data_IF_907064200599
#
_entry.id   IF_907064200599
#
_cell.length_a   1.000
_cell.length_b   1.000
_cell.length_c   1.000
_cell.angle_alpha   90.00
_cell.angle_beta   90.00
_cell.angle_gamma   90.00
#
_symmetry.space_group_name_H-M   'P 1'
#
loop_
_entity.id
_entity.type
_entity.pdbx_description
1 polymer ?
#
# COMPACT_ATOMS: atom_id res chain seq x y z
N UNK A 1 5.52 -8.58 21.32
CA UNK A 1 4.59 -8.28 19.77
C UNK A 1 4.68 -7.57 18.61
N UNK A 2 5.13 -7.13 18.26
CA UNK A 2 5.00 -5.92 17.26
C UNK A 2 3.82 -5.60 16.77
N UNK A 3 2.68 -5.34 17.17
CA UNK A 3 1.62 -5.05 16.51
C UNK A 3 1.71 -3.68 15.09
N UNK A 4 1.60 -3.73 14.00
CA UNK A 4 1.55 -3.37 13.13
C UNK A 4 0.43 -2.69 13.32
N UNK A 5 0.04 -0.97 13.28
CA UNK A 5 -0.79 -0.54 13.95
C UNK A 5 -1.52 0.29 12.24
N UNK A 6 -3.17 0.28 12.64
CA UNK A 6 -3.54 1.10 11.57
C UNK A 6 -2.89 2.34 10.61
N UNK A 7 -1.89 2.83 11.94
CA UNK A 7 -1.54 4.16 11.52
C UNK A 7 -0.31 4.01 10.94
N UNK A 8 0.56 2.59 11.29
CA UNK A 8 1.65 2.34 10.75
C UNK A 8 0.98 1.74 8.90
N UNK A 9 0.29 1.14 9.04
CA UNK A 9 0.27 0.80 7.39
C UNK A 9 -0.32 2.28 6.72
N UNK A 10 -0.94 3.08 7.47
CA UNK A 10 -1.34 4.18 7.09
C UNK A 10 -0.15 4.92 6.26
N UNK A 11 1.12 5.19 6.96
CA UNK A 11 2.32 5.45 7.10
C UNK A 11 3.38 4.75 5.83
N UNK A 12 2.92 3.43 5.93
CA UNK A 12 3.88 2.79 4.66
C UNK A 12 2.94 2.55 3.58
N UNK A 13 1.77 2.85 3.57
CA UNK A 13 0.56 3.25 1.89
C UNK A 13 0.70 4.14 1.66
N UNK A 14 0.49 5.17 2.44
CA UNK A 14 1.58 6.92 1.55
C UNK A 14 3.09 6.84 1.35
N UNK A 15 3.84 6.20 1.71
CA UNK A 15 5.22 5.92 1.52
C UNK A 15 5.49 5.54 -0.14
N UNK A 16 4.49 4.06 -0.14
CA UNK A 16 4.56 3.49 -1.46
C UNK A 16 3.60 3.99 -2.13
N UNK A 17 2.81 4.48 -2.31
CA UNK A 17 2.02 5.86 -3.16
C UNK A 17 2.77 7.26 -3.63
N UNK A 18 3.86 7.72 -2.81
CA UNK A 18 4.23 8.90 -2.91
C UNK A 18 5.46 8.32 -4.10
N UNK A 19 6.24 6.99 -3.97
CA UNK A 19 7.62 6.65 -4.27
C UNK A 19 7.11 6.06 -5.90
N UNK A 20 6.37 5.29 -5.73
CA UNK A 20 5.21 4.83 -6.97
C UNK A 20 4.21 4.44 -7.60
N UNK A 21 3.50 5.70 -7.06
CA UNK A 21 2.09 6.18 -7.48
C UNK A 21 1.51 4.55 -7.61
N UNK A 22 0.64 4.79 -8.40
CA UNK A 22 -0.61 3.75 -9.08
C UNK A 22 -0.12 2.42 -8.95
N UNK A 23 1.63 2.01 -9.53
CA UNK A 23 2.33 0.90 -9.38
C UNK A 23 1.94 0.38 -7.72
N UNK A 24 1.72 0.70 -6.90
CA UNK A 24 2.04 0.87 -5.14
C UNK A 24 0.78 -0.42 -5.33
N UNK A 25 -0.78 -0.19 -5.64
CA UNK A 25 -1.71 -1.36 -5.90
C UNK A 25 -1.29 -2.78 -6.31
N UNK A 26 -0.82 -2.55 -7.43
CA UNK A 26 -0.09 -3.75 -8.19
C UNK A 26 1.32 -4.48 -7.11
N UNK A 27 1.76 -4.08 -6.63
CA UNK A 27 3.04 -4.24 -6.00
C UNK A 27 2.32 -4.93 -4.65
N UNK A 28 1.46 -4.31 -4.01
CA UNK A 28 0.70 -4.71 -2.61
C UNK A 28 -0.50 -5.64 -3.37
N UNK A 29 -1.05 -6.11 -4.76
CA UNK A 29 -1.89 -7.31 -5.10
C UNK A 29 -0.81 -8.01 -5.18
N UNK A 30 0.64 -7.91 -5.72
CA UNK A 30 1.12 -9.25 -5.89
C UNK A 30 2.13 -10.10 -4.95
N UNK A 31 2.33 -9.24 -4.05
CA UNK A 31 2.65 -9.80 -2.23
C UNK A 31 1.93 -10.54 -1.49
N UNK A 32 0.27 -10.17 -1.34
CA UNK A 32 -0.83 -10.80 -1.41
C UNK A 32 -1.10 -12.34 -2.10
N UNK A 33 -0.85 -12.40 -3.44
CA UNK A 33 -0.83 -13.41 -4.10
C UNK A 33 0.14 -14.52 -3.63
N UNK A 34 1.53 -14.06 -3.98
CA UNK A 34 3.08 -14.82 -3.35
C UNK A 34 3.15 -15.13 -1.87
N UNK A 35 2.02 -14.73 -1.06
CA UNK A 35 1.80 -14.86 0.51
C UNK A 35 0.73 -16.59 0.70
N UNK A 36 0.02 -15.93 -0.16
CA UNK A 36 -1.28 -17.24 -0.22
C UNK A 36 -0.53 -17.98 -1.02
N UNK A 37 0.30 -18.50 -2.03
CA UNK A 37 1.19 -19.03 -3.01
C UNK A 37 1.94 -19.74 -1.82
N UNK A 38 2.56 -19.24 -0.98
CA UNK A 38 3.73 -19.17 0.39
C UNK A 38 2.57 -19.77 1.65
N UNK A 39 1.44 -20.14 1.34
CA UNK A 39 0.49 -20.14 2.76
C UNK A 39 0.37 -19.59 3.72
N UNK A 40 0.70 -18.44 3.89
CA UNK A 40 1.11 -17.24 5.23
C UNK A 40 -0.19 -16.50 4.94
N UNK A 41 -1.17 -16.95 5.24
CA UNK A 41 -2.28 -15.91 5.67
C UNK A 41 -2.95 -15.22 6.87
N UNK A 42 -1.43 -15.00 7.81
CA UNK A 42 -1.09 -13.74 8.48
C UNK A 42 -1.18 -12.75 7.90
N UNK A 43 0.00 -13.35 7.19
CA UNK A 43 0.65 -12.73 6.30
C UNK A 43 0.24 -11.36 5.10
N UNK A 44 -0.53 -12.60 4.31
CA UNK A 44 -1.76 -12.29 3.38
C UNK A 44 -2.67 -11.67 3.89
N UNK A 45 -3.12 -11.53 5.23
CA UNK A 45 -3.99 -11.04 5.67
C UNK A 45 -3.41 -8.86 5.91
N UNK A 46 -1.89 -9.08 6.32
CA UNK A 46 -1.93 -7.60 6.73
C UNK A 46 -1.54 -7.22 4.85
N UNK A 47 -0.88 -7.75 4.29
CA UNK A 47 -0.97 -7.32 2.86
C UNK A 47 -2.26 -6.67 2.26
N UNK A 48 -3.42 -7.06 2.49
CA UNK A 48 -4.62 -7.38 2.06
C UNK A 48 -5.38 -5.93 3.25
N UNK A 49 -5.00 -5.57 4.30
CA UNK A 49 -5.13 -4.47 5.19
C UNK A 49 -4.07 -3.34 4.72
N UNK A 50 -2.98 -3.60 4.17
CA UNK A 50 -2.04 -2.53 3.27
C UNK A 50 -2.79 -2.20 1.90
N UNK A 51 -3.11 -3.06 1.27
CA UNK A 51 -4.15 -2.71 -0.05
C UNK A 51 -5.22 -1.65 -0.41
N UNK A 52 -6.09 -1.84 1.14
CA UNK A 52 -7.16 -1.41 1.24
C UNK A 52 -6.54 0.23 1.15
N UNK A 53 -5.56 0.30 2.30
CA UNK A 53 -5.33 1.62 2.47
C UNK A 53 -4.28 2.21 1.39
N UNK A 54 -3.72 1.60 0.56
CA UNK A 54 -3.29 2.35 -0.22
C UNK A 54 -4.52 2.69 -1.37
N UNK A 55 -5.12 1.75 -1.67
CA UNK A 55 -6.54 2.26 -2.47
C UNK A 55 -7.47 3.65 -1.82
N UNK A 56 -7.34 3.25 -0.94
CA UNK A 56 -8.29 4.42 -0.11
C UNK A 56 -7.15 5.91 -0.58
N UNK A 57 -6.17 5.58 -0.32
CA UNK A 57 -4.89 6.48 -0.79
C UNK A 57 -4.90 7.08 -1.58
N UNK A 58 -4.77 6.21 -3.03
CA UNK A 58 -5.30 6.81 -4.59
C UNK A 58 -6.32 7.58 -5.05
N UNK A 59 -7.56 6.88 -4.30
CA UNK A 59 -8.64 7.03 -5.04
C UNK A 59 -9.27 8.42 -3.74
N UNK A 60 -8.55 9.17 -2.83
CA UNK A 60 -8.82 9.83 -1.79
C UNK A 60 -7.78 11.24 -2.21
N UNK A 61 -7.11 10.93 -3.28
CA UNK A 61 -6.30 12.27 -3.42
C UNK A 61 -4.72 11.79 -4.02
N UNK A 62 -4.13 11.43 -3.95
CA UNK A 62 -2.75 12.28 -4.17
C UNK A 62 -2.58 13.78 -4.23
N UNK A 63 -3.66 14.51 -3.10
CA UNK A 63 -3.14 15.79 -3.08
C UNK A 63 -2.08 16.34 -2.67
N UNK A 64 -0.83 15.56 -2.29
CA UNK A 64 -0.34 15.89 -1.69
C UNK A 64 0.80 17.13 -2.75
N UNK A 65 1.25 16.26 -4.22
CA UNK A 65 1.92 16.72 -5.12
C UNK A 65 1.12 16.05 -6.33
N UNK A 66 0.43 17.16 -7.05
CA UNK A 66 0.38 17.68 -8.44
C UNK A 66 1.96 18.68 -8.55
N UNK A 67 3.63 18.18 -8.41
CA UNK A 67 4.34 19.26 -8.02
C UNK A 67 5.66 18.22 -8.61
N UNK A 68 5.74 17.96 -10.04
CA UNK A 68 6.61 17.93 -11.05
C UNK A 68 6.23 17.28 -12.33
N UNK A 69 5.28 18.50 -13.35
CA UNK A 69 5.41 18.78 -14.55
C UNK A 69 6.22 19.76 -14.47
N UNK A 70 7.58 19.96 -14.97
CA UNK A 70 8.52 20.93 -15.47
C UNK A 70 7.91 21.61 -16.84
N UNK A 71 8.05 23.18 -16.68
CA UNK A 71 7.95 24.08 -17.62
C UNK A 71 7.69 25.27 -17.23
#
# INVERSE_FOLDING_TARGET
MSQITAEDLTQIAHLLVDRHGAQACIYATQAVEEMEDLGDEPRAEAWRALRAVIVDAIEGRLDRRAGKSLH
#
